data_IF_423525230943
#
_entry.id   IF_423525230943
#
_cell.length_a   1.000
_cell.length_b   1.000
_cell.length_c   1.000
_cell.angle_alpha   90.00
_cell.angle_beta   90.00
_cell.angle_gamma   90.00
#
_symmetry.space_group_name_H-M   'P 1'
#
loop_
_entity.id
_entity.type
_entity.pdbx_description
1 polymer ?
#
# COMPACT_ATOMS: atom_id res chain seq x y z
N UNK A 1 -14.48 -13.11 25.39
CA UNK A 1 -13.45 -13.06 24.90
C UNK A 1 -13.40 -11.57 23.73
N UNK A 2 -12.01 -10.65 24.30
CA UNK A 2 -11.88 -9.38 23.69
C UNK A 2 -11.62 -9.27 22.44
N UNK A 3 -12.60 -8.31 22.06
CA UNK A 3 -13.03 -8.36 20.48
C UNK A 3 -11.70 -7.11 20.14
N UNK A 4 -11.09 -6.77 18.89
CA UNK A 4 -10.57 -5.53 18.86
C UNK A 4 -11.46 -4.64 17.98
N UNK A 5 -11.67 -3.58 17.73
CA UNK A 5 -11.47 -2.41 16.83
C UNK A 5 -11.15 -1.86 15.98
N UNK A 6 -10.59 -1.52 14.64
CA UNK A 6 -10.29 -0.96 13.67
C UNK A 6 -10.18 -0.08 12.44
N UNK A 7 -9.99 0.81 11.93
CA UNK A 7 -10.09 1.39 10.76
C UNK A 7 -8.77 0.14 9.98
N UNK A 8 -9.99 -0.35 8.96
CA UNK A 8 -9.03 -1.07 7.58
C UNK A 8 -9.28 -1.15 6.11
N UNK A 9 -8.67 -1.47 5.56
CA UNK A 9 -9.06 -1.56 3.68
C UNK A 9 -8.64 -3.35 3.27
N UNK A 10 -10.00 -3.66 2.54
CA UNK A 10 -9.31 -5.33 2.11
C UNK A 10 -8.45 -5.11 1.42
N UNK A 11 -7.32 -5.83 1.42
CA UNK A 11 -6.25 -6.12 0.00
C UNK A 11 -6.76 -7.20 -0.52
N UNK A 12 -7.17 -8.75 0.36
CA UNK A 12 -7.28 -9.41 -0.71
C UNK A 12 -8.64 -10.64 -0.50
N UNK A 13 -9.35 -11.15 -0.88
CA UNK A 13 -10.11 -11.93 -0.35
C UNK A 13 -9.95 -13.27 -1.66
N UNK A 14 -9.88 -14.48 -0.55
CA UNK A 14 -10.13 -15.80 -1.11
C UNK A 14 -11.11 -17.12 -0.78
N UNK A 15 -12.37 -17.47 -1.38
CA UNK A 15 -12.88 -18.06 -0.63
C UNK A 15 -12.75 -19.59 -0.55
N UNK A 16 -13.53 -19.43 0.72
CA UNK A 16 -13.15 -20.49 1.88
C UNK A 16 -14.22 -21.19 2.44
N UNK A 17 -14.10 -22.65 2.60
CA UNK A 17 -15.45 -23.50 2.36
C UNK A 17 -16.46 -22.58 1.39
N UNK A 18 -18.39 -23.32 1.49
CA UNK A 18 -18.92 -23.09 0.74
C UNK A 18 -19.17 -21.68 1.07
N UNK A 19 -19.35 -21.07 2.09
CA UNK A 19 -19.95 -19.44 2.53
C UNK A 19 -19.33 -18.91 2.86
N UNK A 20 -18.03 -18.66 3.45
CA UNK A 20 -16.48 -18.10 3.91
C UNK A 20 -16.13 -17.50 2.99
N UNK A 21 -15.70 -16.29 3.14
CA UNK A 21 -14.14 -15.80 2.71
C UNK A 21 -13.18 -15.61 3.60
N UNK A 22 -11.28 -16.24 3.60
CA UNK A 22 -10.87 -15.55 4.22
C UNK A 22 -10.34 -13.89 3.53
N UNK A 23 -10.03 -13.15 3.91
CA UNK A 23 -10.06 -11.72 3.63
C UNK A 23 -8.16 -11.68 4.16
N UNK A 24 -7.38 -10.60 3.62
CA UNK A 24 -6.62 -10.04 4.22
C UNK A 24 -6.70 -8.50 4.08
N UNK A 25 -6.50 -8.34 5.21
CA UNK A 25 -6.91 -6.87 5.50
C UNK A 25 -5.57 -6.28 5.73
N UNK A 26 -5.87 -4.46 5.46
CA UNK A 26 -4.78 -3.78 6.04
C UNK A 26 -5.34 -2.71 7.32
N UNK A 27 -4.79 -2.69 8.68
CA UNK A 27 -5.46 -1.92 9.76
C UNK A 27 -4.84 -0.80 9.94
N UNK A 28 -5.06 0.24 10.53
CA UNK A 28 -4.02 0.97 10.46
C UNK A 28 -3.37 0.86 12.18
N UNK A 29 -4.08 0.14 13.11
CA UNK A 29 -3.24 0.57 14.30
C UNK A 29 -2.70 -1.39 14.18
N UNK A 30 -2.63 -2.43 13.94
CA UNK A 30 -2.45 -3.52 14.27
C UNK A 30 -1.95 -4.33 12.82
N UNK A 31 -1.53 -3.80 11.93
CA UNK A 31 -1.04 -3.62 10.44
C UNK A 31 -2.04 -4.56 9.69
N UNK A 32 -1.08 -5.74 9.43
CA UNK A 32 -1.52 -6.80 8.32
C UNK A 32 -2.34 -8.05 9.14
N UNK A 33 -3.60 -8.31 8.88
CA UNK A 33 -4.29 -9.57 9.45
C UNK A 33 -5.08 -10.49 8.79
N UNK A 34 -5.22 -11.31 8.54
CA UNK A 34 -5.54 -12.39 8.08
C UNK A 34 -6.79 -12.86 8.76
N UNK A 35 -8.07 -12.46 8.13
CA UNK A 35 -9.44 -13.08 8.65
C UNK A 35 -10.47 -13.56 8.24
N UNK A 36 -11.09 -14.38 9.05
CA UNK A 36 -11.88 -15.47 8.32
C UNK A 36 -13.47 -14.66 8.61
N UNK A 37 -14.28 -14.45 7.73
CA UNK A 37 -15.53 -13.91 6.95
C UNK A 37 -17.05 -14.88 7.25
N UNK A 38 -17.47 -15.42 8.26
CA UNK A 38 -18.19 -16.62 8.09
C UNK A 38 -19.45 -16.01 7.48
N UNK A 39 -19.87 -17.11 6.87
CA UNK A 39 -21.37 -16.77 5.69
C UNK A 39 -21.41 -15.19 4.98
N UNK A 40 -20.21 -15.05 4.73
CA UNK A 40 -20.16 -13.59 4.01
C UNK A 40 -20.52 -13.87 2.32
N UNK A 41 -20.53 -15.02 2.08
CA UNK A 41 -20.92 -15.60 0.57
C UNK A 41 -22.31 -15.86 0.59
N UNK A 42 -23.13 -16.17 1.61
CA UNK A 42 -24.12 -16.50 0.88
C UNK A 42 -25.08 -15.20 0.35
N UNK A 43 -26.06 -15.56 -0.51
CA UNK A 43 -26.74 -14.54 -1.16
C UNK A 43 -27.40 -13.22 -0.12
N UNK A 44 -27.90 -13.61 1.08
CA UNK A 44 -28.55 -12.68 1.51
C UNK A 44 -27.36 -11.59 2.62
N UNK A 45 -26.03 -11.83 2.64
CA UNK A 45 -24.85 -11.36 3.47
C UNK A 45 -24.88 -9.86 3.51
N UNK A 46 -24.51 -8.84 4.15
CA UNK A 46 -24.54 -7.63 4.55
C UNK A 46 -23.01 -7.60 4.27
N UNK A 47 -22.35 -9.02 4.38
CA UNK A 47 -20.72 -8.71 4.18
C UNK A 47 -20.15 -8.79 2.53
N UNK A 48 -21.24 -9.26 1.98
CA UNK A 48 -21.15 -9.76 0.42
C UNK A 48 -20.64 -8.68 -0.59
N UNK A 49 -21.19 -7.13 0.13
CA UNK A 49 -21.23 -6.31 -0.64
C UNK A 49 -19.71 -5.11 0.20
N UNK A 50 -19.73 -5.65 1.40
CA UNK A 50 -19.08 -4.05 2.35
C UNK A 50 -17.40 -5.04 1.71
N UNK A 51 -17.50 -6.08 2.06
CA UNK A 51 -15.55 -6.57 1.90
C UNK A 51 -15.14 -6.75 0.54
N UNK A 52 -15.18 -5.60 -0.23
CA UNK A 52 -14.87 -5.35 -1.23
C UNK A 52 -13.24 -4.29 -0.94
N UNK A 53 -12.13 -4.07 -1.89
CA UNK A 53 -11.34 -3.53 -2.00
C UNK A 53 -11.46 -2.14 -2.25
N UNK A 54 -10.13 -1.45 -1.29
CA UNK A 54 -10.89 -0.08 -1.80
C UNK A 54 -11.68 0.59 -0.76
N UNK A 55 -12.42 0.08 -0.23
CA UNK A 55 -13.08 0.67 0.85
C UNK A 55 -13.12 1.09 2.52
N UNK A 56 -12.79 1.77 2.78
CA UNK A 56 -12.35 2.02 4.36
C UNK A 56 -13.72 1.10 4.84
N UNK A 57 -12.99 0.24 6.05
CA UNK A 57 -14.32 0.00 6.79
C UNK A 57 -13.48 -0.35 8.32
N UNK A 58 -14.78 0.42 9.13
CA UNK A 58 -14.47 0.05 10.73
C UNK A 58 -15.08 -1.67 10.78
N UNK A 59 -13.95 -2.58 11.12
CA UNK A 59 -14.00 -3.71 11.29
C UNK A 59 -13.93 -3.98 12.90
N UNK A 60 -14.44 -5.32 13.32
CA UNK A 60 -14.44 -6.21 14.59
C UNK A 60 -14.38 -7.28 14.30
N UNK A 61 -12.89 -7.79 15.19
CA UNK A 61 -12.60 -9.23 15.09
C UNK A 61 -12.29 -9.97 16.20
N UNK A 62 -12.25 -10.95 16.66
CA UNK A 62 -11.65 -11.78 17.42
C UNK A 62 -11.11 -13.31 17.51
N UNK A 63 -10.11 -13.36 18.12
CA UNK A 63 -8.81 -14.54 18.18
C UNK A 63 -7.61 -14.24 18.66
N UNK A 64 -6.95 -15.04 18.21
CA UNK A 64 -5.17 -14.78 18.99
C UNK A 64 -4.31 -15.66 18.01
N UNK A 65 -5.27 -16.40 16.91
CA UNK A 65 -4.60 -17.23 15.95
C UNK A 65 -4.23 -16.60 14.63
N UNK A 66 -3.27 -17.07 13.55
CA UNK A 66 -2.61 -16.50 12.86
C UNK A 66 -4.04 -16.01 11.77
N UNK A 67 -5.11 -17.44 11.30
CA UNK A 67 -6.71 -16.31 11.19
C UNK A 67 -7.21 -16.16 12.20
N UNK A 68 -7.99 -14.98 12.40
CA UNK A 68 -9.01 -14.40 13.55
C UNK A 68 -10.17 -14.28 12.71
N UNK A 69 -11.35 -14.42 13.94
CA UNK A 69 -12.71 -14.30 12.89
C UNK A 69 -13.44 -12.84 12.99
N UNK A 70 -13.28 -12.22 11.43
CA UNK A 70 -14.10 -11.29 11.51
C UNK A 70 -15.66 -11.21 12.44
N UNK A 71 -16.00 -10.18 12.76
CA UNK A 71 -17.39 -10.23 14.10
C UNK A 71 -18.36 -9.29 13.43
N UNK A 72 -17.59 -8.31 12.94
CA UNK A 72 -18.41 -6.95 12.32
C UNK A 72 -17.16 -6.42 11.20
N UNK A 73 -18.24 -5.65 10.09
CA UNK A 73 -17.68 -4.63 9.12
C UNK A 73 -18.63 -3.39 8.95
N UNK A 74 -18.60 -2.63 8.91
CA UNK A 74 -19.17 -1.37 8.67
C UNK A 74 -18.57 -0.40 7.45
N UNK A 75 -19.23 0.02 6.50
CA UNK A 75 -18.84 0.87 5.96
C UNK A 75 -18.10 2.75 6.78
N UNK A 76 -17.69 3.30 6.36
CA UNK A 76 -16.61 4.18 7.20
C UNK A 76 -16.99 5.62 6.03
N UNK A 77 -16.68 5.31 4.79
CA UNK A 77 -16.92 6.26 3.42
C UNK A 77 -15.91 7.02 3.41
N UNK A 78 -15.70 8.26 3.27
CA UNK A 78 -14.80 9.32 3.16
C UNK A 78 -13.45 9.22 1.70
N UNK A 79 -14.18 7.59 1.13
CA UNK A 79 -13.56 7.70 -0.24
C UNK A 79 -14.00 7.05 -1.27
N UNK A 80 -13.79 7.70 -2.88
CA UNK A 80 -14.55 7.70 -3.46
C UNK A 80 -14.31 6.14 -4.46
N UNK A 81 -15.00 5.32 -5.15
CA UNK A 81 -14.62 3.79 -5.36
C UNK A 81 -13.80 4.26 -6.31
N UNK A 82 -12.51 3.67 -6.21
CA UNK A 82 -12.02 2.91 -7.45
C UNK A 82 -12.40 2.49 -8.61
N UNK A 83 -12.28 2.69 -9.90
CA UNK A 83 -13.35 2.35 -10.96
C UNK A 83 -12.63 2.23 -12.12
N UNK A 84 -12.88 1.51 -13.24
CA UNK A 84 -12.22 0.96 -14.56
C UNK A 84 -10.93 1.19 -14.44
N UNK A 85 -9.70 2.00 -15.72
CA UNK A 85 -9.04 2.12 -15.20
C UNK A 85 -7.97 1.71 -13.69
N UNK A 86 -8.80 3.11 -13.05
CA UNK A 86 -7.78 2.69 -11.88
C UNK A 86 -7.48 1.91 -10.92
N UNK A 87 -8.64 0.71 -11.00
CA UNK A 87 -8.29 -0.28 -10.50
C UNK A 87 -7.32 -1.36 -10.62
N UNK A 88 -6.75 -1.39 -11.83
CA UNK A 88 -5.11 -1.94 -11.94
C UNK A 88 -4.25 -1.09 -11.06
N UNK A 89 -3.39 -0.36 -10.91
CA UNK A 89 -2.67 0.51 -10.03
C UNK A 89 -3.26 -0.16 -8.62
N UNK A 90 -4.57 0.20 -8.31
CA UNK A 90 -5.23 0.14 -7.00
C UNK A 90 -4.58 -1.72 -6.50
N UNK A 91 -4.83 -2.56 -7.34
CA UNK A 91 -4.57 -3.61 -7.07
C UNK A 91 -2.95 -4.54 -7.31
N UNK A 92 -2.13 -3.41 -8.10
CA UNK A 92 -0.99 -3.46 -7.76
C UNK A 92 -0.05 -3.06 -6.66
N UNK A 93 -0.97 -1.70 -5.49
CA UNK A 93 -0.81 -1.38 -4.39
C UNK A 93 -1.01 -1.77 -3.43
N UNK A 94 -2.34 -3.15 -3.59
CA UNK A 94 -2.63 -4.33 -2.75
C UNK A 94 -1.87 -5.55 -2.59
N UNK A 95 -1.17 -5.88 -3.88
CA UNK A 95 -0.25 -6.80 -4.20
C UNK A 95 1.01 -6.36 -3.37
N UNK A 96 1.68 -5.51 -3.74
CA UNK A 96 2.75 -4.53 -2.45
C UNK A 96 2.77 -4.75 -1.19
N UNK A 97 1.33 -4.56 -0.55
CA UNK A 97 1.07 -4.35 0.50
C UNK A 97 1.34 -5.95 1.41
N UNK A 98 0.29 -6.72 0.83
CA UNK A 98 0.45 -8.43 0.99
C UNK A 98 1.67 -9.01 0.96
N UNK A 99 2.54 -8.61 -0.09
CA UNK A 99 3.48 -8.73 -0.65
C UNK A 99 5.04 -8.77 0.90
N UNK A 100 4.63 -7.70 1.01
CA UNK A 100 6.33 -6.88 1.70
C UNK A 100 5.91 -6.35 3.14
N UNK A 101 4.51 -6.26 3.49
CA UNK A 101 4.36 -6.25 4.93
C UNK A 101 4.53 -7.36 5.61
N UNK A 102 4.84 -7.70 6.87
CA UNK A 102 4.62 -8.44 7.75
C UNK A 102 3.15 -8.59 7.95
N UNK A 103 2.28 -9.85 8.44
CA UNK A 103 1.65 -9.87 9.56
C UNK A 103 1.68 -9.06 10.64
N UNK A 104 0.78 -8.75 11.67
CA UNK A 104 0.11 -8.12 12.81
C UNK A 104 1.63 -7.20 13.29
N UNK A 105 2.27 -6.20 12.55
CA UNK A 105 3.11 -5.53 12.44
C UNK A 105 2.19 -4.21 11.56
N UNK A 106 2.45 -2.82 13.11
CA UNK A 106 1.48 -1.99 12.63
C UNK A 106 2.32 -0.58 11.92
N UNK A 107 2.21 -0.07 10.91
CA UNK A 107 2.07 0.62 10.33
C UNK A 107 1.78 2.33 10.01
N UNK A 108 1.13 3.06 11.11
CA UNK A 108 -0.07 4.18 10.87
C UNK A 108 0.10 4.68 9.87
N UNK A 109 1.85 5.31 9.72
CA UNK A 109 1.91 6.53 8.77
C UNK A 109 1.79 5.82 7.52
N UNK A 110 1.74 4.33 6.79
CA UNK A 110 2.18 4.04 5.46
C UNK A 110 0.04 3.49 5.33
N UNK A 111 -0.59 3.25 6.61
CA UNK A 111 -1.80 3.34 6.33
C UNK A 111 -2.60 4.07 5.88
N UNK A 112 -2.23 5.82 6.48
CA UNK A 112 -2.54 7.35 6.16
C UNK A 112 -2.09 7.52 4.68
N UNK A 113 -1.00 7.00 4.21
CA UNK A 113 -0.62 7.27 2.93
C UNK A 113 -1.11 6.45 1.98
N UNK A 114 -1.25 5.16 2.01
CA UNK A 114 -2.19 4.43 1.28
C UNK A 114 -3.76 4.33 1.30
N UNK A 115 -4.08 5.15 2.02
CA UNK A 115 -5.45 6.15 1.81
C UNK A 115 -5.60 7.19 1.49
N UNK A 116 -4.30 8.09 1.50
CA UNK A 116 -4.44 9.09 0.33
C UNK A 116 -4.31 8.75 -0.95
N UNK A 117 -3.16 7.81 -1.60
CA UNK A 117 -3.06 7.06 -2.60
C UNK A 117 -4.03 7.03 -3.17
N UNK A 118 -5.10 6.06 -2.67
CA UNK A 118 -6.10 5.53 -3.50
C UNK A 118 -7.18 6.51 -3.56
N UNK A 119 -7.47 7.29 -2.49
CA UNK A 119 -7.74 8.59 -2.93
C UNK A 119 -7.79 9.52 -4.14
N UNK A 120 -6.18 9.90 -4.29
CA UNK A 120 -5.07 10.33 -5.62
C UNK A 120 -5.94 9.35 -7.05
N UNK A 121 -5.81 8.29 -7.29
CA UNK A 121 -6.21 7.46 -7.89
C UNK A 121 -7.56 7.44 -8.50
N UNK A 122 -8.89 7.42 -7.42
CA UNK A 122 -9.88 8.02 -7.73
C UNK A 122 -10.56 9.03 -8.06
N UNK A 123 -10.04 9.51 -7.94
CA UNK A 123 -10.05 11.55 -8.21
C UNK A 123 -10.69 11.65 -10.16
N UNK A 124 -9.81 10.95 -10.74
CA UNK A 124 -9.53 10.71 -12.38
C UNK A 124 -9.60 9.58 -12.96
N UNK A 125 -10.48 8.41 -12.46
CA UNK A 125 -10.16 6.93 -12.75
C UNK A 125 -9.83 6.57 -14.24
N UNK A 126 -10.43 7.68 -15.08
CA UNK A 126 -10.20 7.68 -16.51
C UNK A 126 -9.02 8.13 -16.98
N UNK A 127 -7.58 8.92 -16.50
CA UNK A 127 -6.61 9.23 -16.45
C UNK A 127 -5.53 8.35 -15.98
N UNK A 128 -6.36 7.07 -15.48
CA UNK A 128 -5.35 5.94 -14.68
C UNK A 128 -4.55 5.35 -15.52
N UNK A 129 -4.62 5.52 -17.01
CA UNK A 129 -3.88 4.69 -18.23
C UNK A 129 -2.76 6.14 -18.66
N UNK A 130 -2.80 7.04 -18.30
CA UNK A 130 -1.85 8.03 -18.37
C UNK A 130 -0.67 7.71 -17.50
N UNK A 131 0.32 7.27 -17.91
CA UNK A 131 1.65 6.71 -17.45
C UNK A 131 2.22 7.69 -16.47
N UNK A 132 2.46 9.52 -17.08
CA UNK A 132 2.79 10.23 -16.52
C UNK A 132 2.02 10.92 -15.04
N UNK A 133 1.02 10.70 -15.40
CA UNK A 133 -0.27 11.23 -14.46
C UNK A 133 0.37 10.36 -13.25
N UNK A 134 0.12 8.67 -13.75
CA UNK A 134 -0.12 7.74 -12.72
C UNK A 134 1.03 7.25 -12.01
N UNK A 135 1.88 7.08 -12.35
CA UNK A 135 3.79 6.75 -12.05
C UNK A 135 4.43 7.39 -10.77
N UNK A 136 4.86 8.83 -11.08
CA UNK A 136 4.80 9.74 -9.69
C UNK A 136 3.36 8.95 -8.93
N UNK A 137 2.33 8.89 -8.78
CA UNK A 137 1.40 8.50 -7.50
C UNK A 137 2.18 7.67 -6.86
N UNK A 138 2.16 6.10 -7.76
CA UNK A 138 2.66 4.93 -7.43
C UNK A 138 4.11 4.71 -6.85
N UNK A 139 5.49 5.62 -7.89
CA UNK A 139 6.37 6.10 -7.14
C UNK A 139 6.42 6.53 -5.79
N UNK A 140 5.84 7.42 -5.17
CA UNK A 140 5.64 7.80 -4.15
C UNK A 140 5.28 6.88 -2.96
N UNK A 141 3.97 6.27 -2.98
CA UNK A 141 3.91 5.26 -2.45
C UNK A 141 5.16 4.58 -1.86
N UNK A 142 6.03 4.28 -3.34
CA UNK A 142 6.75 2.64 -3.73
C UNK A 142 7.91 3.31 -2.31
N UNK A 143 8.37 4.62 -2.58
CA UNK A 143 9.05 5.05 -1.98
C UNK A 143 8.89 5.24 -0.28
N UNK A 144 7.73 6.00 -0.38
CA UNK A 144 7.37 5.66 0.96
C UNK A 144 7.19 4.13 1.88
N UNK A 145 6.62 3.00 1.06
CA UNK A 145 6.66 1.60 1.95
C UNK A 145 7.93 1.46 2.02
N UNK A 146 8.87 1.11 0.97
CA UNK A 146 10.40 0.95 1.55
C UNK A 146 11.21 1.89 2.67
N UNK A 147 10.74 3.23 2.81
CA UNK A 147 10.98 3.76 3.80
C UNK A 147 10.59 3.25 5.30
N UNK A 148 9.14 2.85 4.85
CA UNK A 148 8.23 2.09 6.60
C UNK A 148 9.47 1.00 6.62
N UNK A 149 9.25 0.15 5.56
CA UNK A 149 10.02 -1.26 5.76
C UNK A 149 11.90 -0.61 6.13
N UNK A 150 11.90 -0.05 6.41
CA UNK A 150 13.60 0.31 6.65
C UNK A 150 14.56 0.17 5.28
N UNK A 151 14.05 -0.16 4.61
CA UNK A 151 14.35 -0.42 2.72
C UNK A 151 14.64 0.86 2.13
N UNK A 152 14.48 2.17 2.46
CA UNK A 152 14.31 3.25 1.94
C UNK A 152 15.97 3.78 1.30
N UNK A 153 16.29 3.90 0.27
CA UNK A 153 17.55 4.62 -0.04
C UNK A 153 17.54 6.27 0.07
N UNK A 154 18.36 6.50 0.76
CA UNK A 154 18.14 8.60 1.18
C UNK A 154 18.76 9.49 -0.13
N UNK A 155 17.76 9.18 -1.10
CA UNK A 155 17.44 9.82 -2.59
C UNK A 155 18.09 11.68 -1.98
N UNK A 156 17.62 11.57 -0.93
CA UNK A 156 18.16 13.29 -0.61
C UNK A 156 19.50 13.45 -0.69
N UNK A 157 20.60 12.31 -0.17
CA UNK A 157 21.57 12.62 0.30
C UNK A 157 22.75 11.38 -0.39
N UNK A 158 23.58 11.68 -0.52
CA UNK A 158 24.59 11.35 -0.95
C UNK A 158 25.30 9.49 -0.35
N UNK A 159 25.67 8.51 -0.71
CA UNK A 159 25.24 7.53 0.18
C UNK A 159 26.61 7.70 0.94
N UNK A 160 27.54 7.75 -0.44
CA UNK A 160 29.19 7.63 0.95
C UNK A 160 29.83 9.08 1.52
N UNK A 161 28.78 9.67 1.56
CA UNK A 161 28.43 10.92 2.60
C UNK A 161 26.97 11.81 2.83
N UNK A 162 26.44 11.10 3.86
CA UNK A 162 25.47 11.21 4.29
C UNK A 162 25.00 12.41 4.82
N UNK A 163 25.86 13.44 5.18
CA UNK A 163 26.01 15.30 5.56
C UNK A 163 25.61 16.06 3.94
N UNK A 164 26.09 14.80 2.46
CA UNK A 164 25.57 16.11 1.74
C UNK A 164 24.38 15.46 0.91
N UNK A 165 23.53 16.58 1.18
CA UNK A 165 22.36 16.82 0.37
C UNK A 165 22.67 16.55 -1.21
N UNK A 166 21.59 16.00 -2.30
CA UNK A 166 21.41 15.74 -3.25
C UNK A 166 20.94 17.24 -3.90
N UNK A 167 21.72 18.17 -4.79
CA UNK A 167 21.40 19.18 -5.42
C UNK A 167 21.22 19.05 -6.83
N UNK A 168 20.55 20.08 -7.69
CA UNK A 168 19.97 19.74 -8.91
C UNK A 168 20.95 20.62 -9.44
N UNK A 169 22.34 20.95 -8.99
CA UNK A 169 23.67 21.38 -9.58
C UNK A 169 24.39 20.47 -9.97
N UNK A 170 24.54 19.16 -9.42
CA UNK A 170 25.22 18.26 -9.72
C UNK A 170 24.78 17.08 -10.29
N UNK A 171 25.63 16.06 -11.36
CA UNK A 171 25.38 15.01 -11.30
C UNK A 171 25.25 13.64 -10.46
N UNK A 172 24.51 12.61 -10.69
CA UNK A 172 24.37 11.42 -9.80
C UNK A 172 24.18 10.61 -10.48
N UNK A 173 25.03 8.87 -10.21
CA UNK A 173 24.72 7.92 -10.40
C UNK A 173 24.30 7.15 -9.18
N UNK A 174 22.73 6.52 -9.68
CA UNK A 174 21.95 5.78 -9.04
C UNK A 174 22.57 4.07 -8.66
N UNK A 175 23.48 3.89 -7.77
CA UNK A 175 23.59 2.14 -8.05
C UNK A 175 22.54 1.23 -6.60
N UNK A 176 22.09 0.25 -7.06
CA UNK A 176 20.70 -0.53 -6.11
C UNK A 176 21.43 -1.12 -4.99
N UNK A 177 22.97 -1.24 -4.83
CA UNK A 177 23.39 -1.76 -4.14
C UNK A 177 24.72 -0.43 -3.65
N UNK A 178 24.89 0.09 -4.07
CA UNK A 178 25.58 1.98 -3.52
C UNK A 178 25.00 2.49 -3.06
N UNK A 179 23.87 2.44 -3.76
CA UNK A 179 23.06 3.91 -3.31
C UNK A 179 23.23 5.38 -3.89
N UNK A 180 23.34 6.05 -3.81
CA UNK A 180 23.61 7.48 -4.41
C UNK A 180 25.38 7.95 -4.37
N UNK A 181 25.85 8.18 -5.67
CA UNK A 181 26.82 9.19 -5.57
C UNK A 181 27.04 9.85 -6.77
N UNK A 182 27.63 10.92 -6.62
CA UNK A 182 28.03 12.24 -6.98
C UNK A 182 29.34 12.07 -8.26
N UNK A 183 28.87 11.93 -9.51
CA UNK A 183 29.30 11.99 -10.76
C UNK A 183 30.33 12.75 -11.41
N UNK A 184 31.24 12.94 -12.21
CA UNK A 184 31.63 14.15 -12.91
C UNK A 184 31.59 13.80 -14.61
N UNK A 185 31.62 15.01 -14.82
CA UNK A 185 30.95 15.16 -16.58
C UNK A 185 31.52 14.11 -17.53
N UNK A 186 32.82 13.69 -17.26
CA UNK A 186 33.48 12.56 -17.77
C UNK A 186 32.70 11.31 -18.14
N UNK A 187 31.97 10.92 -16.80
CA UNK A 187 31.20 9.61 -16.36
C UNK A 187 29.94 9.44 -17.22
N UNK A 188 29.49 10.73 -18.33
CA UNK A 188 28.27 10.74 -19.02
C UNK A 188 28.34 9.86 -19.98
N UNK A 189 27.30 9.00 -20.25
CA UNK A 189 27.34 7.90 -20.95
C UNK A 189 26.64 6.03 -20.32
N UNK A 190 26.72 6.53 -19.04
CA UNK A 190 26.22 5.57 -18.05
C UNK A 190 24.60 5.73 -17.84
N UNK A 191 23.63 4.76 -18.35
CA UNK A 191 22.47 5.04 -18.54
C UNK A 191 21.55 5.84 -16.70
N UNK A 192 22.01 5.33 -15.89
CA UNK A 192 22.13 5.05 -14.58
C UNK A 192 22.60 6.85 -13.99
N UNK A 193 22.73 7.83 -14.73
CA UNK A 193 22.71 9.15 -14.25
C UNK A 193 21.97 9.86 -14.21
N UNK A 194 21.80 10.70 -13.18
CA UNK A 194 20.81 11.74 -12.85
C UNK A 194 20.99 13.05 -12.64
N UNK A 195 20.69 14.19 -12.94
CA UNK A 195 20.47 15.64 -11.37
C UNK A 195 19.78 15.32 -11.05
N UNK A 196 20.11 15.80 -9.89
CA UNK A 196 19.67 15.75 -8.45
C UNK A 196 18.38 16.78 -8.41
#
# INVERSE_FOLDING_TARGET
MNSLTDLALVLHTIAWRETSLIIEVFTRTQGRLGLIAKGARRPRSALRGLLQPFQPLEIRWAGRSELRNLLAAEWVGGLARLSGPALMPGFYLNELMVRLIPRDDAHPALFDDYLATLGLLARHPEEATNRELTEPILRRFECNLLREMGYAPLFDRETSNTDCRVSGSHLYQVNPHTGISRVTEAQLGDEDVYHG
#
